data_IF_091279782258
#
_entry.id   IF_091279782258
#
_cell.length_a   1.000
_cell.length_b   1.000
_cell.length_c   1.000
_cell.angle_alpha   90.00
_cell.angle_beta   90.00
_cell.angle_gamma   90.00
#
_symmetry.space_group_name_H-M   'P 1'
#
loop_
_entity.id
_entity.type
_entity.pdbx_description
1 polymer ?
#
# COMPACT_ATOMS: atom_id res chain seq x y z
N UNK A 1 -6.30 15.30 -6.36
CA UNK A 1 -6.61 14.38 -5.14
C UNK A 1 -6.18 13.15 -5.86
N UNK A 2 -5.56 12.11 -5.36
CA UNK A 2 -5.18 10.77 -5.72
C UNK A 2 -6.46 9.64 -5.26
N UNK A 3 -6.97 9.39 -6.75
CA UNK A 3 -8.09 8.77 -7.06
C UNK A 3 -8.46 7.21 -5.81
N UNK A 4 -8.04 6.91 -5.62
CA UNK A 4 -8.04 5.55 -4.75
C UNK A 4 -7.49 6.19 -2.85
N UNK A 5 -7.21 7.20 -2.61
CA UNK A 5 -7.51 7.80 -1.20
C UNK A 5 -8.38 8.01 -0.18
N UNK A 6 -9.76 8.68 -1.55
CA UNK A 6 -10.71 8.75 -0.56
C UNK A 6 -11.38 8.10 -0.26
N UNK A 7 -11.80 7.09 -0.99
CA UNK A 7 -12.53 5.43 -0.34
C UNK A 7 -12.12 5.07 0.93
N UNK A 8 -10.61 4.90 0.71
CA UNK A 8 -10.22 4.39 1.95
C UNK A 8 -10.12 4.87 2.82
N UNK A 9 -9.54 6.19 2.87
CA UNK A 9 -9.65 7.28 3.96
C UNK A 9 -11.62 7.40 4.60
N UNK A 10 -12.45 7.68 3.79
CA UNK A 10 -13.46 7.71 4.17
C UNK A 10 -14.14 6.17 4.41
N UNK A 11 -14.04 4.93 3.98
CA UNK A 11 -14.06 3.92 5.28
C UNK A 11 -12.84 3.87 7.01
N UNK A 12 -12.18 4.43 6.79
CA UNK A 12 -11.69 4.54 8.15
C UNK A 12 -12.19 5.13 8.81
N UNK A 13 -12.57 5.90 8.24
CA UNK A 13 -13.13 7.53 8.78
C UNK A 13 -14.66 7.63 9.22
N UNK A 14 -15.69 5.86 8.93
CA UNK A 14 -16.80 6.13 9.01
C UNK A 14 -18.15 5.03 8.19
N UNK A 15 -16.97 5.13 6.83
CA UNK A 15 -17.78 4.62 5.95
C UNK A 15 -17.75 2.71 5.55
N UNK A 16 -17.97 2.43 6.90
CA UNK A 16 -18.29 1.23 7.38
C UNK A 16 -19.90 1.11 8.49
N UNK A 17 -19.71 -1.09 8.44
CA UNK A 17 -20.53 -0.78 9.42
C UNK A 17 -20.75 -0.84 10.48
N UNK A 18 -19.92 -0.82 11.27
CA UNK A 18 -19.60 -0.42 12.90
C UNK A 18 -19.17 0.38 13.54
N UNK A 19 -18.89 1.77 12.49
CA UNK A 19 -17.67 2.78 13.11
C UNK A 19 -16.86 2.42 14.33
N UNK A 20 -16.50 0.90 14.46
CA UNK A 20 -15.37 0.88 14.99
C UNK A 20 -13.47 1.03 15.08
N UNK A 21 -13.54 1.62 13.93
CA UNK A 21 -12.07 1.93 13.45
C UNK A 21 -11.54 3.30 14.14
N UNK A 22 -10.56 2.94 14.76
CA UNK A 22 -9.93 4.24 15.31
C UNK A 22 -9.06 4.69 14.44
N UNK A 23 -9.70 6.00 13.55
CA UNK A 23 -8.52 6.68 12.26
C UNK A 23 -7.55 6.66 12.79
N UNK A 24 -6.70 7.25 13.98
CA UNK A 24 -5.70 8.54 14.39
C UNK A 24 -4.63 6.95 14.38
N UNK A 25 -5.00 5.58 14.87
CA UNK A 25 -3.96 4.46 15.26
C UNK A 25 -4.02 4.22 13.29
N UNK A 26 -4.71 4.05 12.74
CA UNK A 26 -4.33 3.59 11.09
C UNK A 26 -3.37 4.60 10.65
N UNK A 27 -3.43 6.07 10.94
CA UNK A 27 -2.84 7.24 9.97
C UNK A 27 -2.15 7.36 10.68
N UNK A 28 -1.46 7.06 11.89
CA UNK A 28 -0.15 6.52 12.72
C UNK A 28 0.48 5.55 12.16
N UNK A 29 -0.21 4.42 11.63
CA UNK A 29 0.46 3.26 11.87
C UNK A 29 1.22 2.66 10.95
N UNK A 30 1.22 3.31 9.15
CA UNK A 30 1.66 2.52 8.34
C UNK A 30 1.79 3.73 7.36
N UNK A 31 2.98 3.20 6.24
CA UNK A 31 3.19 3.88 4.74
C UNK A 31 1.41 3.42 3.92
N UNK A 32 1.44 4.66 3.12
CA UNK A 32 0.27 3.93 1.93
C UNK A 32 0.95 3.57 0.84
N UNK A 33 0.77 2.09 0.75
CA UNK A 33 1.07 1.20 -0.47
C UNK A 33 0.56 2.05 -1.76
N UNK A 34 1.06 1.56 -2.84
CA UNK A 34 0.62 1.73 -4.04
C UNK A 34 1.62 0.48 -5.19
N UNK A 35 0.42 0.23 -6.05
CA UNK A 35 0.81 -1.09 -6.63
C UNK A 35 0.34 -0.62 -8.25
N UNK A 36 1.04 -1.30 -8.96
CA UNK A 36 0.22 -1.15 -10.31
C UNK A 36 0.46 -2.16 -11.27
N UNK A 37 -1.02 -3.31 -11.40
CA UNK A 37 -0.94 -4.37 -12.26
C UNK A 37 -1.27 -3.78 -13.86
N UNK A 38 -1.34 -3.39 -13.97
CA UNK A 38 -1.13 -3.04 -15.75
C UNK A 38 -1.27 -1.54 -15.67
N UNK A 39 -1.22 -0.71 -16.69
CA UNK A 39 -0.71 0.93 -16.80
C UNK A 39 -1.99 1.61 -17.26
N UNK A 40 -2.20 2.42 -16.60
CA UNK A 40 -3.71 3.23 -16.15
C UNK A 40 -4.38 2.02 -14.94
N UNK A 41 -4.22 1.38 -14.52
CA UNK A 41 -4.64 0.18 -13.43
C UNK A 41 -3.72 0.20 -11.89
N UNK A 42 -4.51 1.57 -10.96
CA UNK A 42 -3.82 1.59 -10.02
C UNK A 42 -4.60 1.03 -8.85
N UNK A 43 -3.84 0.45 -7.75
CA UNK A 43 -4.13 -0.19 -6.53
C UNK A 43 -3.28 0.48 -5.23
N UNK A 44 -4.59 1.46 -4.44
CA UNK A 44 -4.25 1.83 -3.44
C UNK A 44 -4.70 0.82 -2.05
N UNK A 45 -3.80 1.08 -1.37
CA UNK A 45 -3.58 -0.16 -0.14
C UNK A 45 -3.41 0.88 1.09
N UNK A 46 -4.40 0.76 2.34
CA UNK A 46 -3.64 0.85 3.73
C UNK A 46 -3.49 -0.24 4.36
N UNK A 47 -2.67 -0.54 5.00
CA UNK A 47 -2.18 -1.40 5.79
C UNK A 47 -2.97 -1.52 7.59
N UNK A 48 -3.94 -2.41 7.83
CA UNK A 48 -4.16 -2.50 8.88
C UNK A 48 -3.88 -2.42 10.40
N UNK A 49 -3.64 -1.80 11.62
CA UNK A 49 -2.99 -2.31 12.79
C UNK A 49 -3.34 -3.65 13.08
N UNK A 50 -2.11 -4.36 13.65
CA UNK A 50 -2.36 -5.65 13.91
C UNK A 50 -3.56 -6.20 15.06
N UNK A 51 -4.06 -5.40 15.18
CA UNK A 51 -5.06 -5.56 16.04
C UNK A 51 -6.12 -6.11 15.31
N UNK A 52 -6.40 -5.57 14.36
CA UNK A 52 -7.38 -5.80 13.74
C UNK A 52 -7.51 -7.10 12.59
N UNK A 53 -8.47 -7.88 12.52
CA UNK A 53 -8.75 -8.78 11.66
C UNK A 53 -9.66 -9.34 10.80
N UNK A 54 -9.54 -9.59 10.05
CA UNK A 54 -10.66 -10.32 8.57
C UNK A 54 -12.47 -10.21 9.44
N UNK A 55 -12.03 -11.03 10.08
CA UNK A 55 -13.23 -11.19 11.67
C UNK A 55 -13.79 -10.19 12.28
N UNK A 56 -13.19 -9.21 12.50
CA UNK A 56 -13.12 -8.28 13.57
C UNK A 56 -13.28 -6.91 12.84
N UNK A 57 -12.78 -6.31 11.67
CA UNK A 57 -12.68 -5.50 11.18
C UNK A 57 -13.94 -5.06 10.11
N UNK A 58 -14.60 -3.92 10.58
CA UNK A 58 -15.99 -3.40 9.86
C UNK A 58 -15.58 -3.85 8.23
N UNK A 59 -17.47 -4.46 7.73
CA UNK A 59 -17.15 -4.21 6.41
C UNK A 59 -17.33 -3.08 5.55
N UNK A 60 -16.50 -2.49 4.51
CA UNK A 60 -16.90 -1.38 3.80
C UNK A 60 -18.28 -1.30 3.31
N UNK A 61 -18.78 -0.16 3.34
CA UNK A 61 -20.21 0.21 2.68
C UNK A 61 -20.02 0.37 1.09
N UNK A 62 -18.73 0.82 0.82
CA UNK A 62 -18.32 1.06 -0.88
C UNK A 62 -17.67 -0.14 -1.19
N UNK A 63 -18.57 -0.82 -2.29
CA UNK A 63 -17.85 -1.73 -3.00
C UNK A 63 -16.55 -1.75 -3.71
N UNK A 64 -16.17 -0.54 -4.48
CA UNK A 64 -14.98 -0.27 -4.18
C UNK A 64 -13.80 -0.50 -3.30
N UNK A 65 -13.96 -0.53 -2.09
CA UNK A 65 -13.19 -0.78 -1.10
C UNK A 65 -12.92 -2.40 -1.28
N UNK A 66 -11.97 -2.71 -1.24
CA UNK A 66 -12.19 -4.31 -0.59
C UNK A 66 -11.29 -4.68 0.79
N UNK A 67 -11.65 -5.36 1.80
CA UNK A 67 -10.56 -6.15 2.62
C UNK A 67 -9.99 -7.65 2.50
N UNK A 68 -8.68 -7.58 2.47
CA UNK A 68 -7.86 -8.70 1.99
C UNK A 68 -6.73 -8.50 3.33
N UNK A 69 -6.76 -10.37 3.39
CA UNK A 69 -5.82 -10.52 4.06
C UNK A 69 -3.81 -10.74 3.36
N UNK A 70 -2.97 -9.87 4.02
CA UNK A 70 -1.99 -9.77 3.09
C UNK A 70 -1.06 -11.31 4.08
N UNK A 71 -0.57 -11.91 3.35
CA UNK A 71 0.02 -12.93 3.83
C UNK A 71 1.41 -12.60 4.33
N UNK A 72 2.08 -13.38 5.28
CA UNK A 72 3.16 -13.19 5.85
C UNK A 72 4.43 -13.34 4.95
N UNK A 73 5.22 -12.49 4.72
CA UNK A 73 6.43 -12.58 3.48
C UNK A 73 7.26 -11.67 3.67
N UNK A 74 7.99 -12.25 2.76
CA UNK A 74 9.81 -11.25 3.37
C UNK A 74 9.97 -10.21 1.69
N UNK A 75 10.34 -9.06 2.29
CA UNK A 75 10.20 -8.11 1.01
C UNK A 75 11.99 -7.48 1.20
N UNK A 76 12.49 -6.89 0.29
CA UNK A 76 13.58 -6.57 -0.15
C UNK A 76 13.09 -4.85 0.12
N UNK A 77 14.06 -4.07 0.50
CA UNK A 77 13.42 -2.33 0.52
C UNK A 77 14.75 -1.83 0.15
N UNK A 78 14.49 -0.68 -0.79
CA UNK A 78 15.24 0.36 -1.35
C UNK A 78 14.51 1.80 -0.96
N UNK A 79 15.12 2.27 -0.15
CA UNK A 79 14.42 3.73 0.09
C UNK A 79 15.10 4.61 -0.44
N UNK A 80 14.16 5.33 -1.24
CA UNK A 80 14.46 6.85 -1.64
C UNK A 80 13.63 7.97 -1.84
N UNK A 81 14.05 9.13 -2.00
CA UNK A 81 13.58 10.33 -2.16
C UNK A 81 13.03 10.94 -3.59
N UNK A 82 12.56 11.68 -3.88
CA UNK A 82 12.04 12.09 -4.90
C UNK A 82 10.42 12.60 -5.18
N UNK A 83 9.86 13.47 -6.78
CA UNK A 83 8.72 12.74 -7.00
C UNK A 83 8.01 11.95 -7.62
N UNK A 84 6.66 10.84 -7.29
CA UNK A 84 6.97 10.06 -7.63
C UNK A 84 6.27 9.69 -8.83
N UNK A 85 6.76 9.46 -9.73
CA UNK A 85 6.46 9.14 -11.09
C UNK A 85 6.30 7.56 -11.49
N UNK A 86 6.22 7.06 -12.73
CA UNK A 86 6.36 6.12 -13.26
C UNK A 86 7.66 5.64 -13.65
N UNK A 87 8.63 6.37 -14.47
CA UNK A 87 10.09 6.54 -14.35
C UNK A 87 11.06 6.36 -13.42
N UNK A 88 10.68 7.21 -12.31
CA UNK A 88 11.55 7.15 -11.28
C UNK A 88 11.33 5.75 -10.20
N UNK A 89 9.93 5.21 -10.46
CA UNK A 89 9.53 3.95 -9.42
C UNK A 89 10.59 2.98 -10.45
N UNK A 90 10.64 2.59 -11.74
CA UNK A 90 10.99 1.58 -12.58
C UNK A 90 12.67 2.10 -12.47
N UNK A 91 13.27 3.44 -12.70
CA UNK A 91 14.40 3.00 -12.16
C UNK A 91 14.85 2.64 -10.33
N UNK A 92 14.12 3.04 -9.82
CA UNK A 92 14.56 2.24 -8.37
C UNK A 92 14.29 0.89 -8.51
N UNK A 93 12.88 0.51 -8.77
CA UNK A 93 12.87 -1.15 -9.20
C UNK A 93 14.13 -2.09 -9.70
N UNK A 94 14.97 -1.50 -10.22
CA UNK A 94 16.20 -1.87 -11.45
C UNK A 94 17.21 -2.21 -10.34
N UNK A 95 17.53 -0.38 -9.41
CA UNK A 95 18.40 -0.38 -9.22
C UNK A 95 18.55 -1.87 -7.52
N UNK A 96 17.01 -1.41 -7.19
CA UNK A 96 16.96 -2.82 -5.84
C UNK A 96 17.10 -4.56 -6.57
N UNK A 97 16.61 -4.54 -8.06
CA UNK A 97 17.13 -6.03 -8.22
C UNK A 97 18.76 -6.49 -8.48
N UNK A 98 19.10 -4.86 -9.01
CA UNK A 98 20.58 -5.19 -9.14
C UNK A 98 21.41 -5.72 -8.17
N UNK A 99 21.35 -4.99 -6.91
CA UNK A 99 21.94 -4.94 -5.56
C UNK A 99 21.38 -6.31 -4.89
N UNK A 100 20.23 -6.73 -5.09
CA UNK A 100 19.67 -8.40 -4.81
C UNK A 100 20.64 -9.37 -5.70
N UNK A 101 20.51 -9.25 -7.02
CA UNK A 101 21.18 -9.97 -7.60
C UNK A 101 22.54 -10.16 -6.88
N UNK A 102 23.72 -8.73 -7.28
CA UNK A 102 24.34 -8.65 -6.73
C UNK A 102 24.74 -9.74 -5.36
N UNK A 103 24.28 -9.71 -3.90
CA UNK A 103 23.93 -10.26 -3.44
C UNK A 103 23.37 -11.75 -2.72
N UNK A 104 23.47 -12.16 -4.15
CA UNK A 104 22.91 -13.81 -4.42
C UNK A 104 21.13 -13.90 -3.82
N UNK A 105 20.82 -12.68 -3.50
CA UNK A 105 18.96 -12.63 -3.37
C UNK A 105 18.23 -12.87 -4.47
N UNK A 106 17.66 -14.01 -4.58
CA UNK A 106 16.70 -14.46 -5.61
C UNK A 106 15.00 -13.43 -5.32
N UNK A 107 14.47 -12.42 -6.17
CA UNK A 107 13.87 -11.84 -5.86
C UNK A 107 12.84 -12.51 -6.68
N UNK A 108 11.36 -12.15 -6.61
CA UNK A 108 10.74 -12.45 -6.92
C UNK A 108 10.34 -11.41 -8.52
N UNK A 109 9.52 -12.63 -9.83
CA UNK A 109 10.09 -11.49 -10.96
C UNK A 109 8.19 -11.50 -11.07
N UNK A 110 7.47 -11.37 -11.03
CA UNK A 110 6.21 -10.81 -10.91
C UNK A 110 6.42 -9.99 -10.52
N UNK A 111 5.99 -9.07 -11.54
CA UNK A 111 5.99 -7.07 -11.83
C UNK A 111 4.55 -7.04 -10.51
N UNK A 112 3.69 -7.89 -10.79
CA UNK A 112 2.52 -7.72 -9.57
C UNK A 112 2.96 -7.39 -8.28
N UNK A 113 4.19 -8.10 -8.11
CA UNK A 113 4.47 -7.88 -7.01
C UNK A 113 5.41 -6.77 -6.27
N UNK A 114 5.62 -5.93 -7.14
CA UNK A 114 5.94 -4.83 -6.98
C UNK A 114 5.57 -2.97 -6.13
N UNK A 115 5.84 -3.31 -4.83
CA UNK A 115 4.84 -2.08 -4.59
C UNK A 115 5.94 -0.90 -3.67
N UNK A 116 5.51 0.16 -4.18
CA UNK A 116 5.97 1.31 -3.21
C UNK A 116 5.09 1.77 -1.64
N UNK A 117 5.94 2.18 -0.70
CA UNK A 117 5.25 2.36 0.35
C UNK A 117 5.67 4.13 0.68
N UNK A 118 4.61 4.87 0.61
CA UNK A 118 4.64 6.36 0.96
C UNK A 118 4.36 6.35 2.15
N UNK A 119 5.44 7.05 2.82
CA UNK A 119 5.55 7.48 4.21
C UNK A 119 4.91 9.10 4.42
N UNK A 120 5.24 9.93 3.66
CA UNK A 120 4.56 10.72 3.61
C UNK A 120 4.15 11.71 2.17
N UNK A 121 2.38 11.05 1.56
CA UNK A 121 2.35 11.37 0.78
C UNK A 121 1.34 11.80 0.47
N UNK A 122 1.41 13.56 -0.46
CA UNK A 122 0.73 14.67 -0.52
C UNK A 122 -0.42 14.43 -0.71
N UNK A 123 -1.47 13.44 -0.86
CA UNK A 123 -2.94 13.22 -0.39
C UNK A 123 -3.28 12.90 1.09
N UNK A 124 -2.11 13.01 1.85
CA UNK A 124 -2.55 13.19 3.32
C UNK A 124 -2.75 14.52 3.76
N UNK A 125 -3.93 15.32 4.08
CA UNK A 125 -4.72 16.14 4.25
C UNK A 125 -5.32 16.24 6.35
#
# INVERSE_FOLDING_TARGET
>A
MCAGYKPLSDYITGQNVSKSIDKKEVDEATPVLTSQSKPGEQTMTFLMPPKYTLDSIPLPLNTDVKLMRVPEHTVAVLKFSGHLNAKLVEVKEQQLRKACEEEGVKLDNDKNNVQVASYNPPCKN
#
